data_IF_360700567057
#
_entry.id   IF_360700567057
#
_cell.length_a   1.000
_cell.length_b   1.000
_cell.length_c   1.000
_cell.angle_alpha   90.00
_cell.angle_beta   90.00
_cell.angle_gamma   90.00
#
_symmetry.space_group_name_H-M   'P 1'
#
loop_
_entity.id
_entity.type
_entity.pdbx_description
1 polymer ?
#
# COMPACT_ATOMS: atom_id res chain seq x y z
N UNK A 1 -32.11 -43.96 -32.14
CA UNK A 1 -30.97 -43.42 -31.62
C UNK A 1 -31.40 -42.08 -31.70
N UNK A 2 -31.79 -41.14 -32.43
CA UNK A 2 -32.17 -39.78 -32.31
C UNK A 2 -32.86 -39.48 -30.98
N UNK A 3 -33.70 -40.34 -30.22
CA UNK A 3 -33.85 -39.41 -29.15
C UNK A 3 -33.19 -39.62 -27.68
N UNK A 4 -32.01 -40.64 -28.13
CA UNK A 4 -31.08 -40.93 -26.84
C UNK A 4 -29.76 -39.33 -27.12
N UNK A 5 -29.85 -39.27 -28.03
CA UNK A 5 -28.90 -37.81 -28.30
C UNK A 5 -29.50 -36.51 -27.55
N UNK A 6 -30.79 -36.38 -27.59
CA UNK A 6 -31.37 -35.23 -26.79
C UNK A 6 -31.53 -35.49 -25.46
N UNK A 7 -31.24 -36.75 -24.88
CA UNK A 7 -31.17 -37.06 -23.28
C UNK A 7 -30.19 -36.70 -23.39
N UNK A 8 -29.49 -36.71 -23.85
CA UNK A 8 -27.48 -36.16 -23.06
C UNK A 8 -27.25 -34.79 -23.65
N UNK A 9 -27.72 -33.62 -24.39
CA UNK A 9 -27.76 -32.66 -24.63
C UNK A 9 -28.32 -31.86 -23.66
N UNK A 10 -29.46 -32.46 -22.97
CA UNK A 10 -30.46 -31.54 -22.06
C UNK A 10 -29.25 -32.35 -20.41
N UNK A 11 -29.02 -33.37 -20.28
CA UNK A 11 -28.41 -33.11 -19.06
C UNK A 11 -26.76 -32.29 -19.17
N UNK A 12 -26.12 -32.08 -20.19
CA UNK A 12 -25.16 -31.54 -20.31
C UNK A 12 -25.41 -29.78 -20.42
N UNK A 13 -26.93 -29.51 -20.32
CA UNK A 13 -27.28 -27.71 -20.30
C UNK A 13 -27.98 -27.56 -18.83
N UNK A 14 -27.55 -28.66 -17.64
CA UNK A 14 -27.44 -28.48 -17.05
C UNK A 14 -27.13 -28.77 -15.38
N UNK A 15 -25.75 -28.52 -15.90
CA UNK A 15 -24.54 -28.74 -15.06
C UNK A 15 -24.09 -26.86 -15.71
N UNK A 16 -24.99 -25.99 -15.02
CA UNK A 16 -23.92 -24.20 -15.04
C UNK A 16 -23.41 -24.92 -13.82
N UNK A 17 -21.98 -25.33 -14.45
CA UNK A 17 -20.87 -24.94 -13.30
C UNK A 17 -20.98 -22.99 -13.05
N UNK A 18 -21.32 -23.26 -11.46
CA UNK A 18 -21.20 -22.16 -10.80
C UNK A 18 -19.86 -21.77 -10.37
N UNK A 19 -19.12 -20.85 -11.09
CA UNK A 19 -17.84 -20.75 -11.27
C UNK A 19 -18.26 -19.71 -10.02
N UNK A 20 -18.46 -19.94 -8.72
CA UNK A 20 -18.46 -19.34 -7.56
C UNK A 20 -16.71 -18.20 -8.07
N UNK A 21 -17.02 -16.84 -8.67
CA UNK A 21 -15.85 -16.55 -8.23
C UNK A 21 -14.89 -15.93 -6.95
N UNK A 22 -14.52 -16.59 -6.63
CA UNK A 22 -13.68 -16.25 -5.27
C UNK A 22 -13.53 -14.99 -4.85
N UNK A 23 -13.24 -14.44 -3.86
CA UNK A 23 -13.05 -13.19 -2.51
C UNK A 23 -11.83 -13.37 -3.32
N UNK A 24 -11.04 -12.11 -3.67
CA UNK A 24 -9.90 -11.88 -4.53
C UNK A 24 -9.19 -10.16 -3.72
N UNK A 25 -7.88 -11.01 -3.24
CA UNK A 25 -7.19 -9.63 -2.69
C UNK A 25 -6.03 -9.16 -3.72
N UNK A 26 -5.83 -7.88 -4.47
CA UNK A 26 -5.02 -7.31 -5.10
C UNK A 26 -4.42 -6.65 -3.94
N UNK A 27 -2.84 -6.89 -4.41
CA UNK A 27 -1.53 -6.39 -3.76
C UNK A 27 -0.59 -5.53 -4.29
N UNK A 28 -0.22 -3.96 -3.80
CA UNK A 28 0.23 -3.05 -4.66
C UNK A 28 1.25 -2.87 -3.53
N UNK A 29 2.50 -3.26 -3.48
CA UNK A 29 3.82 -2.72 -2.55
C UNK A 29 4.67 -1.25 -3.11
N UNK A 30 4.42 -0.58 -2.46
CA UNK A 30 5.47 0.74 -2.74
C UNK A 30 6.65 0.55 -3.49
N UNK A 31 6.86 1.49 -4.16
CA UNK A 31 8.44 1.40 -4.43
C UNK A 31 9.59 2.62 -3.57
N UNK A 32 8.90 3.35 -2.98
CA UNK A 32 9.35 4.58 -2.14
C UNK A 32 9.91 4.39 -0.95
N UNK A 33 11.20 5.01 -0.90
CA UNK A 33 11.60 5.47 0.18
C UNK A 33 10.67 6.02 1.77
N UNK A 34 11.28 4.97 2.89
CA UNK A 34 10.57 5.09 3.62
C UNK A 34 11.40 6.75 4.71
N UNK A 35 10.58 7.41 5.26
CA UNK A 35 10.93 8.70 5.69
C UNK A 35 10.92 8.51 6.87
N UNK A 36 12.26 8.58 7.61
CA UNK A 36 12.62 8.14 9.35
C UNK A 36 11.15 9.69 10.07
N UNK A 37 10.93 10.74 9.67
CA UNK A 37 10.34 11.84 10.43
C UNK A 37 8.84 11.53 10.04
N UNK A 38 8.72 10.61 8.74
CA UNK A 38 6.87 10.46 9.26
C UNK A 38 6.25 9.73 9.72
N UNK A 39 5.28 10.15 10.03
CA UNK A 39 4.43 9.07 10.95
C UNK A 39 3.74 7.88 10.00
N UNK A 40 3.51 7.97 9.04
CA UNK A 40 2.65 6.95 7.85
C UNK A 40 3.36 7.05 6.60
N UNK A 41 4.51 5.71 6.79
CA UNK A 41 4.94 5.93 5.54
C UNK A 41 4.20 4.32 4.62
N UNK A 42 3.48 4.26 3.52
CA UNK A 42 2.74 3.40 2.88
C UNK A 42 3.85 2.32 2.44
N UNK A 43 3.51 1.30 2.74
CA UNK A 43 4.02 0.11 2.33
C UNK A 43 3.46 -0.71 1.02
N UNK A 44 2.14 -0.95 1.74
CA UNK A 44 1.07 -1.91 0.86
C UNK A 44 -0.39 -1.18 0.60
N UNK A 45 -1.10 -1.32 -0.59
CA UNK A 45 -2.12 -0.89 -0.89
C UNK A 45 -3.14 -2.19 -1.14
N UNK A 46 -4.04 -2.24 -0.38
CA UNK A 46 -4.96 -3.72 -0.85
C UNK A 46 -6.26 -2.95 -1.58
N UNK A 47 -6.18 -3.22 -2.38
CA UNK A 47 -7.89 -3.89 -2.77
C UNK A 47 -8.57 -5.03 -2.81
N UNK A 48 -9.35 -5.55 -1.88
CA UNK A 48 -10.50 -6.46 -1.79
C UNK A 48 -11.68 -6.21 -1.80
N UNK A 49 -11.70 -7.35 -3.20
CA UNK A 49 -13.13 -7.49 -3.89
C UNK A 49 -13.76 -8.76 -2.90
N UNK A 50 -14.74 -7.95 -2.45
CA UNK A 50 -16.22 -9.32 -1.58
C UNK A 50 -17.32 -8.90 -1.90
N UNK A 51 -18.00 -10.11 -2.25
CA UNK A 51 -19.11 -10.23 -3.19
C UNK A 51 -20.38 -10.22 -2.08
N UNK A 52 -19.97 -10.12 -0.99
CA UNK A 52 -21.28 -9.89 0.41
C UNK A 52 -20.74 -9.58 1.43
N UNK A 53 -21.54 -8.89 2.62
CA UNK A 53 -20.47 -8.60 3.41
C UNK A 53 -20.14 -9.43 4.50
N UNK A 54 -19.03 -9.71 4.54
CA UNK A 54 -17.74 -10.17 5.35
C UNK A 54 -16.72 -9.32 6.58
N UNK A 55 -16.19 -10.21 7.38
CA UNK A 55 -15.81 -9.38 8.27
C UNK A 55 -13.79 -10.04 7.46
N UNK A 56 -13.07 -8.67 7.59
CA UNK A 56 -11.32 -9.05 7.48
C UNK A 56 -11.03 -9.06 8.95
N UNK A 57 -10.68 -10.56 9.24
CA UNK A 57 -10.09 -10.97 10.39
C UNK A 57 -8.64 -10.65 10.61
N UNK A 58 -7.83 -10.64 9.97
CA UNK A 58 -6.40 -10.54 9.87
C UNK A 58 -5.64 -10.47 8.49
N UNK A 59 -4.03 -9.71 8.82
CA UNK A 59 -3.35 -9.68 7.44
C UNK A 59 -1.82 -10.15 8.17
N UNK A 60 -1.34 -10.78 7.27
CA UNK A 60 0.04 -11.71 7.93
C UNK A 60 0.75 -10.64 7.14
N UNK A 61 1.73 -10.31 7.96
CA UNK A 61 3.34 -9.96 6.81
C UNK A 61 4.55 -10.28 7.77
N UNK A 62 5.13 -10.28 6.79
CA UNK A 62 6.98 -11.44 7.40
C UNK A 62 7.64 -10.24 7.28
N UNK A 63 8.49 -9.45 7.92
CA UNK A 63 9.74 -9.24 8.00
C UNK A 63 11.14 -9.42 7.95
N UNK A 64 11.10 -10.46 8.25
CA UNK A 64 12.25 -11.30 8.71
C UNK A 64 13.93 -11.43 7.98
N UNK A 65 13.37 -10.67 6.81
CA UNK A 65 14.47 -10.01 6.01
C UNK A 65 15.03 -8.76 5.91
N UNK A 66 14.44 -7.97 7.12
CA UNK A 66 14.92 -6.74 7.12
C UNK A 66 15.87 -6.64 7.84
N UNK A 67 16.67 -5.69 8.05
CA UNK A 67 17.95 -5.67 8.19
C UNK A 67 18.29 -5.11 9.56
N UNK A 68 17.34 -4.18 10.41
CA UNK A 68 16.99 -4.09 12.03
C UNK A 68 15.41 -3.36 12.09
N UNK A 69 14.62 -4.65 12.77
CA UNK A 69 13.12 -4.23 13.60
C UNK A 69 13.17 -3.74 14.02
N UNK A 70 14.11 -3.17 15.01
CA UNK A 70 14.03 -2.36 16.70
C UNK A 70 14.05 -0.93 16.10
N UNK A 71 14.28 -0.47 14.81
CA UNK A 71 14.13 0.59 14.32
C UNK A 71 12.75 1.11 14.46
N UNK A 72 11.72 0.23 13.82
CA UNK A 72 9.96 0.50 13.61
C UNK A 72 9.86 0.45 14.58
N UNK A 73 9.01 2.01 14.85
CA UNK A 73 8.22 2.19 15.73
C UNK A 73 6.45 1.11 15.94
N UNK A 74 6.06 1.05 14.43
CA UNK A 74 4.79 0.65 14.51
C UNK A 74 4.53 0.66 13.19
N UNK A 75 3.61 -0.52 12.84
CA UNK A 75 2.92 -0.82 11.69
C UNK A 75 1.59 -1.04 11.76
N UNK A 76 0.84 -0.33 11.07
CA UNK A 76 -0.36 0.46 10.91
C UNK A 76 -1.52 -0.23 9.77
N UNK A 77 -2.71 -0.63 10.03
CA UNK A 77 -3.60 -1.09 8.75
C UNK A 77 -4.88 0.04 9.00
N UNK A 78 -4.85 0.58 7.85
CA UNK A 78 -6.00 1.60 7.77
C UNK A 78 -6.69 1.12 6.46
N UNK A 79 -8.20 1.46 6.81
CA UNK A 79 -9.19 0.94 5.95
C UNK A 79 -9.64 2.57 5.12
N UNK A 80 -9.74 2.44 3.91
CA UNK A 80 -9.82 3.47 2.87
C UNK A 80 -10.86 4.00 2.39
N UNK A 81 -12.29 3.18 2.64
CA UNK A 81 -13.60 3.23 2.09
C UNK A 81 -13.64 2.12 1.14
N UNK A 82 -14.71 2.43 -0.32
CA UNK A 82 -15.12 1.86 -1.03
C UNK A 82 -14.73 2.21 -2.24
N UNK A 83 -14.31 3.46 -2.32
CA UNK A 83 -14.31 4.35 -3.60
C UNK A 83 -12.41 4.06 -4.11
N UNK A 84 -12.13 3.80 -5.04
CA UNK A 84 -10.58 4.23 -5.39
C UNK A 84 -10.48 5.56 -5.00
N UNK A 85 -9.11 6.05 -4.91
CA UNK A 85 -8.78 7.17 -4.55
C UNK A 85 -8.90 7.73 -6.44
N UNK A 86 -9.45 8.36 -6.65
CA UNK A 86 -10.33 9.26 -7.85
C UNK A 86 -9.26 9.80 -8.37
N UNK A 87 -8.43 9.57 -9.34
CA UNK A 87 -8.09 10.67 -9.64
C UNK A 87 -9.44 11.27 -11.25
N UNK A 88 -8.78 12.44 -11.61
CA UNK A 88 -9.21 12.91 -12.68
C UNK A 88 -9.22 12.36 -13.66
N UNK A 89 -8.71 11.42 -14.14
CA UNK A 89 -8.06 10.16 -15.43
C UNK A 89 -9.03 9.08 -15.30
N UNK A 90 -9.15 9.24 -14.28
CA UNK A 90 -10.11 7.61 -14.09
C UNK A 90 -9.69 6.18 -13.71
N UNK A 91 -8.27 6.32 -13.22
CA UNK A 91 -7.42 5.42 -13.19
C UNK A 91 -7.94 4.72 -11.75
N UNK A 92 -8.55 3.73 -12.06
CA UNK A 92 -9.64 3.16 -10.75
C UNK A 92 -8.98 2.20 -9.79
N UNK A 93 -7.42 2.41 -9.97
CA UNK A 93 -6.55 1.42 -8.87
C UNK A 93 -5.66 2.53 -8.76
N UNK A 94 -5.46 3.96 -7.89
CA UNK A 94 -4.11 4.53 -8.06
C UNK A 94 -3.50 4.24 -7.43
N UNK A 95 -2.43 3.29 -8.17
CA UNK A 95 -0.99 3.18 -7.25
C UNK A 95 -0.74 4.58 -7.04
N UNK A 96 0.38 4.05 -5.75
CA UNK A 96 1.26 4.91 -5.27
C UNK A 96 1.63 5.99 -6.21
N UNK A 97 2.34 5.33 -7.19
CA UNK A 97 3.33 6.19 -8.21
C UNK A 97 2.45 6.85 -8.98
N UNK A 98 0.80 6.83 -9.26
CA UNK A 98 -0.16 7.67 -9.81
C UNK A 98 -0.24 8.75 -8.85
N UNK A 99 -0.06 8.95 -7.85
CA UNK A 99 -0.50 9.87 -6.46
C UNK A 99 0.74 10.66 -6.42
N UNK A 100 2.20 9.94 -6.48
CA UNK A 100 3.14 10.69 -6.55
C UNK A 100 3.39 11.27 -7.07
N UNK A 101 3.59 11.17 -8.71
CA UNK A 101 3.88 11.49 -10.11
C UNK A 101 2.69 13.03 -10.35
N UNK A 102 1.26 12.51 -9.99
CA UNK A 102 0.68 13.81 -10.43
C UNK A 102 0.08 14.68 -10.17
N UNK A 103 0.41 14.67 -8.30
CA UNK A 103 -0.02 15.88 -7.23
C UNK A 103 1.51 16.74 -6.88
N UNK A 104 1.39 17.86 -7.49
CA UNK A 104 2.69 18.91 -7.20
C UNK A 104 2.76 19.39 -6.02
N UNK A 105 3.72 19.11 -4.68
CA UNK A 105 3.63 19.03 -3.45
C UNK A 105 3.07 18.18 -3.05
N UNK A 106 2.26 17.20 -3.74
CA UNK A 106 1.44 16.14 -2.71
C UNK A 106 2.27 14.95 -2.12
N UNK A 107 2.24 14.78 -0.53
CA UNK A 107 2.59 13.98 0.01
C UNK A 107 2.83 12.71 -0.67
N UNK A 108 3.98 12.25 -1.08
CA UNK A 108 4.31 10.73 -1.54
C UNK A 108 3.72 9.82 -0.82
N UNK A 109 2.71 9.06 -0.95
CA UNK A 109 2.21 8.36 -0.65
C UNK A 109 0.99 8.60 0.58
N UNK A 110 0.88 9.84 0.70
CA UNK A 110 -0.09 9.60 2.35
C UNK A 110 -1.13 9.03 2.17
N UNK A 111 -1.61 8.26 3.32
CA UNK A 111 -2.99 7.95 3.92
C UNK A 111 -4.08 8.75 3.89
N UNK A 112 -5.04 8.74 2.83
CA UNK A 112 -6.52 10.07 2.65
C UNK A 112 -6.52 10.14 4.46
N UNK A 113 -6.78 11.05 4.58
CA UNK A 113 -7.27 12.35 6.05
C UNK A 113 -8.69 11.18 6.58
N UNK A 114 -9.34 10.78 5.15
CA UNK A 114 -10.72 9.73 5.98
C UNK A 114 -10.54 8.37 6.15
N UNK A 115 -9.34 8.22 6.19
CA UNK A 115 -9.20 6.79 6.02
C UNK A 115 -9.20 6.32 7.85
N UNK A 116 -9.87 5.52 8.18
CA UNK A 116 -9.83 4.33 9.39
C UNK A 116 -8.82 3.65 9.95
N UNK A 117 -8.32 3.84 10.99
CA UNK A 117 -6.90 2.73 11.43
C UNK A 117 -8.10 1.55 12.38
N UNK A 118 -7.62 0.74 11.72
CA UNK A 118 -8.17 -1.05 12.04
C UNK A 118 -7.17 -1.19 12.72
N UNK A 119 -5.59 -1.57 13.06
CA UNK A 119 -5.20 -1.87 13.82
C UNK A 119 -3.74 -1.29 13.52
N UNK A 120 -3.34 -1.39 15.03
CA UNK A 120 -1.52 -0.86 15.13
C UNK A 120 -0.76 -1.94 15.79
N UNK A 121 0.18 -2.35 15.24
CA UNK A 121 1.73 -3.14 16.57
C UNK A 121 2.78 -2.57 17.01
N UNK A 122 3.50 -3.47 17.18
CA UNK A 122 5.19 -2.98 17.39
C UNK A 122 5.06 -4.15 16.34
N UNK A 123 7.03 -4.26 15.96
CA UNK A 123 7.81 -4.57 14.98
C UNK A 123 7.89 -6.05 15.67
N UNK A 124 7.77 -6.67 15.07
CA UNK A 124 8.12 -8.39 14.84
C UNK A 124 8.83 -8.99 13.56
N UNK A 125 9.60 -10.49 13.49
CA UNK A 125 9.73 -11.12 12.21
C UNK A 125 8.16 -11.35 11.36
N UNK A 126 7.44 -11.67 11.99
CA UNK A 126 6.06 -12.35 11.62
C UNK A 126 5.17 -10.72 12.49
N UNK A 127 4.54 -10.17 11.81
CA UNK A 127 3.27 -9.20 11.90
C UNK A 127 2.23 -9.49 11.94
N UNK A 128 0.70 -9.17 12.61
CA UNK A 128 -0.28 -9.79 12.80
C UNK A 128 -0.85 -8.87 12.83
N UNK A 129 -1.69 -7.81 12.05
CA UNK A 129 -2.74 -6.87 11.65
C UNK A 129 -4.08 -7.77 11.94
N UNK A 130 -5.02 -7.56 13.05
CA UNK A 130 -6.12 -7.93 13.22
C UNK A 130 -6.57 -7.01 13.00
N UNK A 131 -7.58 -6.81 11.95
CA UNK A 131 -8.57 -5.98 10.65
C UNK A 131 -9.84 -6.03 12.00
N UNK A 132 -10.41 -6.67 12.40
CA UNK A 132 -11.40 -7.25 12.91
C UNK A 132 -12.81 -5.95 12.11
N UNK A 133 -12.56 -5.57 11.07
CA UNK A 133 -13.41 -4.81 10.30
C UNK A 133 -14.56 -5.35 9.03
N UNK A 134 -16.02 -4.82 9.52
CA UNK A 134 -16.07 -4.97 8.02
C UNK A 134 -16.52 -4.51 6.96
N UNK A 135 -16.04 -5.66 6.16
CA UNK A 135 -16.36 -5.34 4.42
C UNK A 135 -17.77 -5.08 3.72
N UNK A 136 -18.04 -4.35 3.16
CA UNK A 136 -18.83 -3.99 2.29
C UNK A 136 -19.45 -5.05 0.98
N UNK A 137 -20.18 -5.34 0.51
CA UNK A 137 -19.87 -5.99 -0.60
C UNK A 137 -19.60 -4.86 -1.81
N UNK A 138 -18.59 -5.61 -2.64
CA UNK A 138 -17.90 -4.92 -3.39
C UNK A 138 -16.48 -5.08 -3.16
N UNK A 139 -16.00 -3.33 -3.70
CA UNK A 139 -14.63 -3.07 -3.32
C UNK A 139 -14.09 -2.40 -2.18
N UNK A 140 -13.09 -3.38 -1.65
CA UNK A 140 -12.62 -2.31 -0.22
C UNK A 140 -11.14 -2.17 -0.16
N UNK A 141 -10.48 -0.85 -0.05
CA UNK A 141 -9.55 -0.39 0.34
C UNK A 141 -8.75 -0.24 1.35
N UNK A 142 -7.90 -0.80 1.53
CA UNK A 142 -7.01 -0.72 2.84
C UNK A 142 -5.03 -0.40 2.64
N UNK A 143 -4.76 0.14 3.52
CA UNK A 143 -3.36 0.70 3.62
C UNK A 143 -2.87 0.51 4.62
N UNK A 144 -1.12 -0.01 3.98
CA UNK A 144 -0.59 -0.87 5.27
C UNK A 144 0.30 -0.18 5.47
N UNK A 145 0.90 0.37 6.76
CA UNK A 145 1.53 1.83 7.22
C UNK A 145 2.85 1.42 7.66
N UNK A 146 4.11 1.78 7.99
CA UNK A 146 5.20 1.77 8.20
C UNK A 146 5.39 2.89 9.43
N UNK A 147 5.76 2.66 10.39
CA UNK A 147 6.21 4.49 11.49
C UNK A 147 7.42 4.03 12.18
N UNK A 148 9.03 5.01 11.60
CA UNK A 148 10.14 4.52 12.10
C UNK A 148 10.22 5.40 13.23
N UNK A 149 10.51 4.79 14.56
CA UNK A 149 11.84 5.68 15.17
C UNK A 149 12.47 7.23 14.92
N UNK A 150 12.61 7.86 15.39
CA UNK A 150 13.02 9.35 15.31
C UNK A 150 14.53 9.12 15.02
N UNK A 151 15.45 8.29 15.93
CA UNK A 151 16.39 7.72 15.54
C UNK A 151 16.97 6.74 15.42
N UNK A 152 16.05 6.11 13.67
CA UNK A 152 16.32 5.11 13.38
C UNK A 152 17.54 5.16 12.15
N UNK A 153 18.26 4.19 12.31
CA UNK A 153 19.51 3.83 11.27
C UNK A 153 19.36 4.51 9.70
N UNK A 154 19.96 5.49 9.18
CA UNK A 154 19.92 5.59 7.86
C UNK A 154 20.15 4.02 6.70
N UNK A 155 20.95 2.77 7.22
CA UNK A 155 21.01 1.76 6.82
C UNK A 155 20.30 0.90 7.15
N UNK A 156 19.27 0.95 7.60
CA UNK A 156 18.51 0.36 7.83
C UNK A 156 17.37 -0.23 6.61
N UNK A 157 17.38 -1.54 6.10
CA UNK A 157 16.42 -1.80 5.19
C UNK A 157 15.32 -1.93 5.53
N UNK A 158 13.99 -1.87 5.04
CA UNK A 158 12.58 -3.12 4.92
C UNK A 158 12.46 -3.93 3.89
N UNK A 159 12.84 -5.27 4.65
CA UNK A 159 11.99 -6.08 3.23
C UNK A 159 10.99 -6.60 3.81
N UNK A 160 9.29 -6.20 3.63
CA UNK A 160 7.88 -7.05 3.67
C UNK A 160 7.35 -7.52 2.92
N UNK A 161 6.90 -9.02 3.24
CA UNK A 161 6.12 -9.94 2.75
C UNK A 161 4.95 -9.88 2.97
N UNK A 162 3.98 -10.02 2.06
CA UNK A 162 2.29 -9.88 2.86
C UNK A 162 1.92 -11.62 2.39
N UNK A 163 2.12 -12.20 3.88
CA UNK A 163 1.72 -14.05 3.51
C UNK A 163 0.42 -13.97 3.36
N UNK A 164 -0.96 -13.35 4.09
CA UNK A 164 -1.53 -14.33 4.03
C UNK A 164 -2.90 -12.51 4.08
N UNK A 165 -4.17 -13.27 3.97
CA UNK A 165 -5.70 -12.04 4.09
C UNK A 165 -6.14 -13.29 4.77
N UNK A 166 -6.52 -12.79 5.74
CA UNK A 166 -8.11 -14.04 6.46
C UNK A 166 -9.30 -13.00 6.85
N UNK A 167 -10.55 -13.77 6.06
CA UNK A 167 -11.81 -13.09 5.83
C UNK A 167 -12.78 -13.98 6.35
N UNK A 168 -13.58 -14.00 7.49
CA UNK A 168 -14.59 -14.94 7.85
C UNK A 168 -13.83 -16.51 7.89
N UNK A 169 -12.94 -16.03 8.81
CA UNK A 169 -11.69 -17.46 9.00
C UNK A 169 -10.99 -18.17 7.71
N UNK A 170 -11.46 -17.60 6.64
CA UNK A 170 -10.81 -18.08 5.70
C UNK A 170 -9.31 -17.07 4.86
N UNK A 171 -8.37 -18.06 4.28
CA UNK A 171 -7.41 -17.19 3.46
C UNK A 171 -7.84 -17.13 2.35
N UNK A 172 -7.40 -15.84 1.66
CA UNK A 172 -8.35 -15.43 0.84
C UNK A 172 -6.71 -15.74 -0.73
N UNK A 173 -6.86 -15.63 -1.64
CA UNK A 173 -6.06 -15.38 -2.83
C UNK A 173 -5.54 -14.47 -2.94
N UNK A 174 -4.13 -14.37 -2.66
CA UNK A 174 -3.73 -12.80 -3.22
C UNK A 174 -2.83 -12.70 -4.40
N UNK A 175 -2.96 -11.72 -4.84
CA UNK A 175 -2.44 -11.43 -6.58
C UNK A 175 -2.00 -10.32 -6.24
N UNK A 176 -0.54 -10.16 -6.34
CA UNK A 176 0.46 -9.10 -6.40
C UNK A 176 0.69 -8.80 -7.59
N UNK A 177 0.73 -7.20 -7.65
CA UNK A 177 0.68 -6.24 -8.93
C UNK A 177 2.00 -5.94 -8.73
N UNK A 178 2.84 -6.04 -7.90
CA UNK A 178 3.99 -5.54 -7.39
C UNK A 178 5.53 -6.37 -7.89
N UNK A 179 6.33 -5.72 -8.64
CA UNK A 179 7.77 -6.85 -8.44
C UNK A 179 7.66 -7.55 -7.02
N UNK A 180 8.77 -8.60 -7.20
CA UNK A 180 9.18 -9.31 -6.01
C UNK A 180 10.03 -8.45 -5.54
N UNK A 181 10.49 -9.22 -3.47
CA UNK A 181 11.52 -8.63 -2.61
C UNK A 181 11.93 -7.16 -3.24
N UNK A 182 10.68 -5.69 -3.27
CA UNK A 182 10.96 -4.78 -2.66
C UNK A 182 11.59 -4.25 -1.70
N UNK A 183 13.07 -3.31 -2.02
CA UNK A 183 13.94 -2.86 -0.72
C UNK A 183 14.25 -1.72 -0.28
N UNK A 184 13.01 -1.19 1.10
CA UNK A 184 12.42 0.19 0.66
C UNK A 184 14.02 0.65 2.01
N UNK A 185 14.62 1.67 1.39
CA UNK A 185 15.72 2.13 1.94
C UNK A 185 15.03 3.31 2.61
N UNK A 186 15.94 3.48 4.26
CA UNK A 186 15.23 4.99 5.10
C UNK A 186 16.06 6.44 4.29
N UNK A 187 14.87 6.68 3.96
CA UNK A 187 15.70 8.66 3.94
C UNK A 187 15.00 9.98 4.88
N UNK A 188 15.31 10.90 4.84
CA UNK A 188 15.29 11.87 5.77
C UNK A 188 14.49 13.06 4.52
N UNK A 189 14.05 13.75 4.93
CA UNK A 189 13.15 15.10 4.25
C UNK A 189 13.93 16.11 4.77
N UNK A 190 14.83 16.36 3.52
CA UNK A 190 16.11 17.79 3.13
C UNK A 190 15.15 19.29 3.64
N UNK A 191 13.90 19.47 3.32
CA UNK A 191 13.31 20.29 3.34
C UNK A 191 11.30 19.88 3.17
N UNK A 192 10.72 20.16 3.70
CA UNK A 192 9.11 20.29 3.70
C UNK A 192 8.27 21.51 3.14
N UNK A 193 7.19 21.27 2.57
CA UNK A 193 6.35 22.62 2.15
C UNK A 193 6.23 23.17 3.77
N UNK A 194 6.45 24.56 3.91
CA UNK A 194 6.28 25.31 5.37
C UNK A 194 7.49 25.88 5.46
N UNK A 195 8.40 25.23 5.49
CA UNK A 195 10.14 25.66 6.34
C UNK A 195 9.99 26.79 5.40
N UNK A 196 10.90 27.74 6.11
CA UNK A 196 11.15 28.89 5.81
C UNK A 196 10.33 29.85 5.59
N UNK A 197 9.19 29.51 5.68
CA UNK A 197 8.17 30.87 4.93
C UNK A 197 7.83 30.12 3.64
N UNK A 198 7.87 28.77 3.01
CA UNK A 198 7.67 28.40 1.75
C UNK A 198 6.60 27.88 1.15
N UNK A 199 6.17 28.01 -0.12
CA UNK A 199 4.86 27.01 0.17
C UNK A 199 5.41 25.76 -0.67
N UNK A 200 6.46 25.52 -1.24
CA UNK A 200 7.28 24.38 -1.80
C UNK A 200 8.55 24.27 -2.38
N UNK A 201 9.05 23.21 -2.06
CA UNK A 201 10.38 22.92 -2.89
C UNK A 201 10.57 22.20 -4.18
N UNK A 202 11.47 22.57 -5.16
CA UNK A 202 10.66 22.12 -6.61
C UNK A 202 12.53 22.07 -7.71
N UNK A 203 11.99 21.14 -8.18
CA UNK A 203 13.10 20.71 -9.34
C UNK A 203 14.30 20.43 -8.68
N UNK A 204 14.92 19.78 -7.98
CA UNK A 204 16.03 18.91 -6.87
C UNK A 204 17.06 18.60 -8.08
N UNK A 205 18.20 19.46 -7.93
CA UNK A 205 19.75 18.94 -8.62
C UNK A 205 20.45 18.17 -7.37
N UNK A 206 21.22 17.24 -7.95
CA UNK A 206 21.99 17.02 -7.02
C UNK A 206 23.40 16.81 -7.43
N UNK A 207 24.73 17.27 -7.30
CA UNK A 207 26.31 16.97 -7.52
C UNK A 207 27.31 16.65 -6.54
N UNK A 208 28.25 16.33 -7.34
CA UNK A 208 29.12 15.59 -6.45
C UNK A 208 30.46 16.08 -6.96
N UNK A 209 30.98 17.19 -5.77
CA UNK A 209 32.06 17.87 -6.13
C UNK A 209 33.45 17.03 -6.05
N UNK A 210 34.68 17.30 -7.42
CA UNK A 210 36.04 16.78 -7.36
C UNK A 210 36.44 15.83 -5.85
N UNK A 211 36.04 16.86 -4.62
CA UNK A 211 36.28 16.44 -3.19
C UNK A 211 35.62 15.66 -2.56
N UNK A 212 34.65 14.87 -3.28
CA UNK A 212 33.22 14.15 -2.72
C UNK A 212 32.39 14.67 -1.88
N UNK A 213 32.32 15.99 -2.06
CA UNK A 213 31.02 16.69 -1.51
C UNK A 213 29.95 16.51 -2.18
N UNK A 214 28.56 16.06 -1.56
CA UNK A 214 27.35 16.29 -2.27
C UNK A 214 26.92 17.62 -1.89
N UNK A 215 26.17 18.05 -3.45
CA UNK A 215 25.70 19.63 -3.38
C UNK A 215 23.99 18.89 -3.88
N UNK A 216 23.01 19.46 -2.94
CA UNK A 216 22.01 19.80 -3.34
C UNK A 216 21.37 20.63 -3.54
N UNK A 217 21.42 21.45 -4.75
CA UNK A 217 20.03 22.16 -4.99
C UNK A 217 18.71 22.18 -5.51
N UNK A 218 18.15 23.25 -5.02
CA UNK A 218 16.05 23.01 -5.44
C UNK A 218 15.34 24.74 -5.58
N UNK A 219 15.01 24.52 -6.17
CA UNK A 219 13.82 25.89 -5.99
C UNK A 219 12.92 26.31 -5.03
N UNK A 220 13.20 27.28 -4.21
CA UNK A 220 12.48 27.64 -3.13
C UNK A 220 11.34 28.30 -3.68
N UNK A 221 9.62 28.13 -3.93
CA UNK A 221 8.64 29.24 -3.64
C UNK A 221 8.14 29.41 -2.42
N UNK A 222 7.85 30.69 -2.41
CA UNK A 222 6.96 31.29 -0.91
C UNK A 222 6.06 31.91 -1.88
N UNK A 223 5.34 32.19 -2.73
CA UNK A 223 4.07 32.87 -3.19
C UNK A 223 3.40 31.40 -3.85
N UNK A 224 3.60 30.37 -4.23
CA UNK A 224 3.20 29.31 -4.89
C UNK A 224 3.89 27.91 -5.49
N UNK A 225 2.73 27.51 -5.37
CA UNK A 225 3.17 25.81 -5.70
C UNK A 225 3.22 25.18 -6.85
N UNK A 226 2.82 26.21 -8.02
CA UNK A 226 3.16 25.98 -9.32
C UNK A 226 4.63 26.20 -10.38
#
# INVERSE_FOLDING_TARGET
MRRIFYLLFLVLLGYSFDVKASDTVFIHETQIPVLIERQDNVLFYLRLDAKESKKLDEIILDFSKSTNLTDIQAIKLYYGGTEALQDKDKNRFAPVEYISSHRPGGTLAAIPSYSIKCAEVGSSEKVVLKGNYNLFPGVNYFWISLQMKKDASLQTKILSELCAVKVDGKELCCKSISPKNIVHRMAVGVRHAGDDGSASFRIPGLVTTNKGTLLGVYDVRYNSSV
#
